data_IF_866256968295
#
_entry.id   IF_866256968295
#
_cell.length_a   1.000
_cell.length_b   1.000
_cell.length_c   1.000
_cell.angle_alpha   90.00
_cell.angle_beta   90.00
_cell.angle_gamma   90.00
#
_symmetry.space_group_name_H-M   'P 1'
#
loop_
_entity.id
_entity.type
_entity.pdbx_description
1 polymer ?
#
# COMPACT_ATOMS: atom_id res chain seq x y z
N UNK A 1 -9.22 4.87 -13.75
CA UNK A 1 -7.78 5.38 -13.41
C UNK A 1 -7.92 6.39 -11.95
N UNK A 2 -8.13 5.65 -10.90
CA UNK A 2 -7.57 6.35 -9.78
C UNK A 2 -6.57 5.49 -9.02
N UNK A 3 -5.57 6.37 -8.81
CA UNK A 3 -4.66 5.38 -7.49
C UNK A 3 -5.35 5.83 -6.07
N UNK A 4 -5.55 4.63 -5.32
CA UNK A 4 -5.29 5.31 -3.58
C UNK A 4 -4.31 5.44 -3.12
N UNK A 5 -4.60 6.93 -2.69
CA UNK A 5 -2.81 7.02 -1.37
C UNK A 5 -3.63 6.43 0.20
N UNK A 6 -2.59 6.03 0.50
CA UNK A 6 -2.91 5.68 2.56
C UNK A 6 -1.52 6.29 2.56
N UNK A 7 -1.68 7.06 3.83
CA UNK A 7 -1.04 7.80 5.16
C UNK A 7 -0.63 6.87 5.97
N UNK A 8 0.55 5.97 6.26
CA UNK A 8 1.08 5.25 7.25
C UNK A 8 0.80 5.65 8.37
N UNK A 9 0.65 4.56 9.49
CA UNK A 9 1.00 5.43 11.11
C UNK A 9 2.16 4.75 11.34
N UNK A 10 3.04 4.62 12.60
CA UNK A 10 4.02 4.73 13.07
C UNK A 10 4.20 2.97 13.61
N UNK A 11 4.56 2.18 12.52
CA UNK A 11 5.25 1.08 12.52
C UNK A 11 4.35 -0.27 11.63
N UNK A 12 3.98 0.93 10.59
CA UNK A 12 3.16 0.01 9.45
C UNK A 12 4.32 -0.21 8.44
N UNK A 13 3.63 -1.08 7.55
CA UNK A 13 4.30 -2.32 7.18
C UNK A 13 3.70 -1.96 5.71
N UNK A 14 4.56 -1.37 4.76
CA UNK A 14 3.71 -1.73 3.11
C UNK A 14 3.63 -2.73 2.60
N UNK A 15 4.26 -4.03 3.24
CA UNK A 15 3.49 -5.63 2.56
C UNK A 15 2.48 -5.72 3.24
N UNK A 16 2.16 -5.51 4.27
CA UNK A 16 0.68 -5.52 5.48
C UNK A 16 -0.29 -4.51 4.59
N UNK A 17 0.25 -3.23 4.27
CA UNK A 17 -0.94 -2.30 4.04
C UNK A 17 -1.36 -2.92 2.50
N UNK A 18 -0.04 -3.24 1.57
CA UNK A 18 -0.39 -3.86 0.13
C UNK A 18 -1.60 -4.90 -0.02
N UNK A 19 -0.89 -6.02 1.28
CA UNK A 19 -1.84 -6.89 1.36
C UNK A 19 -2.94 -7.07 2.09
N UNK A 20 -3.50 -6.13 2.71
CA UNK A 20 -5.02 -5.66 3.31
C UNK A 20 -5.14 -4.37 2.13
N UNK A 21 -5.17 -4.19 1.07
CA UNK A 21 -5.83 -3.59 0.00
C UNK A 21 -5.87 -4.67 -1.01
N UNK A 22 -5.33 -5.31 -1.54
CA UNK A 22 -5.37 -6.24 -2.81
C UNK A 22 -5.48 -7.68 -2.35
N UNK A 23 -5.27 -7.67 -0.84
CA UNK A 23 -5.57 -9.00 -0.72
C UNK A 23 -4.66 -10.55 -1.13
N UNK A 24 -3.90 -9.96 -1.68
CA UNK A 24 -2.10 -10.46 -2.18
C UNK A 24 -0.84 -9.60 -2.25
N UNK A 25 -0.21 -10.18 -2.63
CA UNK A 25 0.95 -9.77 -2.61
C UNK A 25 1.47 -10.55 -4.52
N UNK A 26 1.30 -11.47 -4.21
CA UNK A 26 1.12 -11.88 -5.76
C UNK A 26 1.26 -11.56 -6.66
N UNK A 27 1.96 -11.85 -7.86
CA UNK A 27 1.68 -11.93 -9.40
C UNK A 27 2.17 -9.88 -9.64
N UNK A 28 3.13 -9.56 -9.42
CA UNK A 28 3.58 -8.39 -9.50
C UNK A 28 3.27 -7.03 -8.92
N UNK A 29 2.24 -7.42 -7.70
CA UNK A 29 1.78 -6.36 -7.12
C UNK A 29 2.78 -5.53 -6.56
N UNK A 30 3.39 -6.50 -5.67
CA UNK A 30 4.72 -5.57 -4.98
C UNK A 30 5.62 -5.01 -5.81
N UNK A 31 6.13 -4.85 -7.30
CA UNK A 31 6.51 -4.13 -8.36
C UNK A 31 6.15 -3.77 -8.88
N UNK A 32 4.61 -3.05 -9.10
CA UNK A 32 3.72 -1.89 -9.18
C UNK A 32 3.64 -1.15 -8.23
N UNK A 33 3.47 -1.09 -7.12
CA UNK A 33 3.39 -0.60 -5.58
C UNK A 33 5.05 -0.09 -5.60
N UNK A 34 5.97 -0.79 -5.65
CA UNK A 34 7.04 -0.05 -5.74
C UNK A 34 7.59 0.80 -6.70
N UNK A 35 7.51 0.45 -7.83
CA UNK A 35 7.41 1.53 -8.94
C UNK A 35 6.43 2.48 -9.02
N UNK A 36 5.33 2.47 -8.41
CA UNK A 36 4.25 3.77 -8.26
C UNK A 36 5.06 4.57 -7.19
N UNK A 37 5.63 3.85 -6.18
CA UNK A 37 6.32 4.89 -4.93
C UNK A 37 8.05 4.84 -4.75
N UNK A 38 8.95 5.45 -5.87
CA UNK A 38 10.22 5.53 -5.68
C UNK A 38 10.82 6.09 -4.63
N UNK A 39 11.32 4.96 -3.79
CA UNK A 39 12.15 5.72 -2.63
C UNK A 39 11.34 4.64 -1.39
N UNK A 40 9.98 4.06 -1.69
CA UNK A 40 9.53 3.56 -0.25
C UNK A 40 10.45 2.17 0.27
N UNK A 41 11.37 1.52 -0.58
CA UNK A 41 12.27 0.18 -0.62
C UNK A 41 13.60 1.07 0.29
N UNK A 42 13.49 1.81 0.08
CA UNK A 42 15.18 2.65 0.83
C UNK A 42 14.47 3.11 2.40
N UNK A 43 12.88 3.11 2.68
CA UNK A 43 12.61 3.61 3.75
C UNK A 43 12.59 2.46 5.34
N UNK A 44 12.63 1.04 3.83
CA UNK A 44 12.83 -0.60 4.98
C UNK A 44 11.19 -0.83 4.92
N UNK A 45 11.54 -2.14 5.66
CA UNK A 45 9.82 -2.49 5.68
C UNK A 45 8.92 -2.08 6.99
N UNK A 46 9.66 -1.45 7.73
CA UNK A 46 8.96 -0.73 8.47
C UNK A 46 8.62 0.85 8.27
N UNK A 47 8.13 1.12 8.23
CA UNK A 47 7.65 2.82 8.08
C UNK A 47 7.12 3.21 9.43
N UNK A 48 7.23 4.70 9.40
CA UNK A 48 7.58 5.74 10.46
C UNK A 48 5.80 6.52 9.94
N UNK A 49 4.87 6.81 10.82
CA UNK A 49 3.74 7.99 10.51
C UNK A 49 4.10 9.34 9.53
N UNK A 50 2.88 8.55 9.13
CA UNK A 50 3.12 9.86 7.86
C UNK A 50 3.77 10.23 6.48
N UNK A 51 4.02 8.34 6.42
CA UNK A 51 4.45 8.64 4.87
C UNK A 51 2.98 8.14 3.82
N UNK A 52 3.37 8.50 2.72
CA UNK A 52 2.19 8.51 1.55
C UNK A 52 2.90 7.85 0.94
N UNK A 53 1.95 6.58 0.64
CA UNK A 53 1.87 5.48 -0.18
C UNK A 53 1.19 5.65 -1.12
N UNK A 54 1.32 5.13 -2.89
CA UNK A 54 0.11 5.51 -4.04
C UNK A 54 0.19 3.86 -3.93
N UNK A 55 -1.14 3.68 -4.10
CA UNK A 55 -1.47 2.16 -4.59
C UNK A 55 -2.23 2.02 -5.80
N UNK A 56 -1.68 1.87 -6.86
CA UNK A 56 -2.31 1.90 -8.01
C UNK A 56 -3.18 0.83 -8.53
N UNK A 57 -4.31 1.03 -9.22
CA UNK A 57 -5.32 0.00 -9.61
C UNK A 57 -4.93 -1.24 -10.02
N UNK A 58 -4.54 -1.70 -9.33
CA UNK A 58 -3.79 -3.42 -9.55
C UNK A 58 -5.81 -3.89 -10.35
N UNK A 59 -5.51 -4.17 -11.09
CA UNK A 59 -6.94 -4.98 -11.99
C UNK A 59 -6.96 -6.50 -10.99
N UNK A 60 -6.56 -6.85 -10.72
CA UNK A 60 -6.45 -8.42 -9.77
C UNK A 60 -7.88 -7.61 -8.60
N UNK A 61 -8.97 -8.14 -8.80
CA UNK A 61 -10.03 -8.81 -7.73
C UNK A 61 -10.18 -8.29 -6.37
N UNK A 62 -11.36 -7.69 -6.42
CA UNK A 62 -12.47 -7.41 -5.23
C UNK A 62 -11.63 -6.25 -4.02
N UNK A 63 -12.64 -5.34 -4.22
CA UNK A 63 -13.17 -4.49 -2.82
C UNK A 63 -12.71 -3.32 -3.07
N UNK A 64 -12.23 -2.29 -3.96
CA UNK A 64 -12.15 -1.00 -3.68
C UNK A 64 -13.50 -0.56 -2.67
N UNK A 65 -13.80 -0.97 -1.66
CA UNK A 65 -14.37 -0.17 -0.77
C UNK A 65 -14.17 -0.65 0.70
N UNK A 66 -13.22 0.06 0.78
CA UNK A 66 -12.83 -0.14 2.41
C UNK A 66 -11.28 1.22 2.43
N UNK A 67 -11.80 1.92 2.42
CA UNK A 67 -10.87 3.21 3.31
C UNK A 67 -10.92 2.66 4.53
N UNK A 68 -9.36 1.99 4.98
CA UNK A 68 -9.13 1.08 6.09
C UNK A 68 -9.38 2.24 6.96
N UNK A 69 -10.28 2.25 7.51
CA UNK A 69 -10.56 2.95 9.17
C UNK A 69 -9.35 1.70 10.35
N UNK A 70 -8.37 1.87 10.24
CA UNK A 70 -7.75 1.13 10.98
C UNK A 70 -7.41 2.77 12.59
N UNK A 71 -8.58 2.04 13.20
CA UNK A 71 -8.93 3.16 14.23
C UNK A 71 -7.86 3.98 15.25
N UNK A 72 -8.52 5.32 15.59
CA UNK A 72 -7.47 5.69 16.91
C UNK A 72 -6.20 5.62 17.10
#
# INVERSE_FOLDING_TARGET
MAAVTYTTKDGDVVDAVAFAYYGTLDGRVYEQVLAANPGLAALGPVLGAGVVITLPDLSASVGADQGVRLWS
#
